data_IF_494920156734
#
_entry.id   IF_494920156734
#
_cell.length_a   1.000
_cell.length_b   1.000
_cell.length_c   1.000
_cell.angle_alpha   90.00
_cell.angle_beta   90.00
_cell.angle_gamma   90.00
#
_symmetry.space_group_name_H-M   'P 1'
#
loop_
_entity.id
_entity.type
_entity.pdbx_description
1 polymer ?
#
# COMPACT_ATOMS: atom_id res chain seq x y z
N UNK A 1 6.32 -22.43 27.92
CA UNK A 1 6.72 -22.57 26.52
C UNK A 1 5.65 -22.99 25.82
N UNK A 2 4.71 -22.71 25.04
CA UNK A 2 4.25 -23.04 24.43
C UNK A 2 3.40 -22.06 23.22
N UNK A 3 4.40 -21.84 21.96
CA UNK A 3 3.76 -20.81 21.32
C UNK A 3 2.78 -21.48 20.26
N UNK A 4 1.37 -21.70 20.62
CA UNK A 4 0.31 -21.70 19.68
C UNK A 4 1.05 -21.52 18.04
N UNK A 5 0.88 -22.60 17.35
CA UNK A 5 0.62 -22.18 15.60
C UNK A 5 -0.12 -20.96 15.39
N UNK A 6 -0.32 -19.93 14.88
CA UNK A 6 -1.24 -18.89 14.45
C UNK A 6 -2.17 -19.90 13.59
N UNK A 7 -3.59 -20.16 13.78
CA UNK A 7 -4.74 -21.04 13.22
C UNK A 7 -4.27 -19.79 11.21
N UNK A 8 -4.87 -21.06 10.65
CA UNK A 8 -4.43 -20.31 8.79
C UNK A 8 -5.42 -19.59 8.82
N UNK A 9 -6.65 -19.85 9.10
CA UNK A 9 -7.79 -18.96 9.29
C UNK A 9 -7.66 -17.13 9.57
N UNK A 10 -6.83 -17.27 11.14
CA UNK A 10 -6.19 -15.83 11.54
C UNK A 10 -5.33 -15.06 10.70
N UNK A 11 -4.60 -15.89 10.08
CA UNK A 11 -3.27 -15.80 8.96
C UNK A 11 -4.45 -15.09 7.81
N UNK A 12 -5.08 -16.04 7.07
CA UNK A 12 -5.98 -15.69 5.79
C UNK A 12 -6.34 -14.09 6.20
N UNK A 13 -7.24 -13.82 7.34
CA UNK A 13 -7.80 -12.98 7.66
C UNK A 13 -7.16 -11.69 7.80
N UNK A 14 -6.14 -11.98 8.00
CA UNK A 14 -4.91 -10.81 8.47
C UNK A 14 -4.11 -9.93 7.27
N UNK A 15 -4.09 -11.42 6.23
CA UNK A 15 -3.89 -10.94 4.77
C UNK A 15 -4.44 -9.99 4.06
N UNK A 16 -6.13 -10.22 4.49
CA UNK A 16 -7.12 -10.07 3.64
C UNK A 16 -7.25 -8.02 4.33
N UNK A 17 -7.11 -7.93 5.49
CA UNK A 17 -6.92 -6.79 6.16
C UNK A 17 -5.96 -6.09 5.95
N UNK A 18 -4.66 -6.68 5.71
CA UNK A 18 -3.24 -5.66 5.40
C UNK A 18 -4.07 -5.65 4.06
N UNK A 19 -3.94 -6.25 2.91
CA UNK A 19 -4.16 -6.12 1.25
C UNK A 19 -4.86 -5.00 1.43
N UNK A 20 -6.33 -5.02 1.56
CA UNK A 20 -7.40 -4.13 1.30
C UNK A 20 -7.16 -2.49 2.14
N UNK A 21 -6.77 -2.52 3.06
CA UNK A 21 -5.85 -1.49 3.78
C UNK A 21 -4.95 -1.19 2.98
N UNK A 22 -4.34 -1.81 1.93
CA UNK A 22 -3.18 -1.25 1.51
C UNK A 22 -3.38 -0.22 0.11
N UNK A 23 -4.73 -0.03 0.15
CA UNK A 23 -5.52 0.02 -0.88
C UNK A 23 -5.82 1.61 -0.70
N UNK A 24 -5.66 2.15 0.64
CA UNK A 24 -5.88 3.36 0.63
C UNK A 24 -4.99 4.37 0.30
N UNK A 25 -5.58 5.60 -0.36
CA UNK A 25 -4.63 6.33 -1.35
C UNK A 25 -4.38 5.87 -2.81
N UNK A 26 -4.26 4.57 -3.03
CA UNK A 26 -4.84 4.16 -4.39
C UNK A 26 -5.48 4.52 -5.30
N UNK A 27 -5.10 4.83 -6.58
CA UNK A 27 -5.83 5.01 -8.00
C UNK A 27 -6.36 3.28 -8.01
N UNK A 28 -7.68 3.71 -7.78
CA UNK A 28 -8.39 2.48 -7.77
C UNK A 28 -10.19 2.17 -8.85
N UNK A 29 -9.72 1.35 -10.05
CA UNK A 29 -11.35 1.09 -10.39
C UNK A 29 -11.90 0.59 -9.93
N UNK A 30 -13.77 1.36 -9.72
CA UNK A 30 -14.70 0.38 -8.79
C UNK A 30 -15.89 0.05 -9.89
N UNK A 31 -15.99 -1.70 -9.99
CA UNK A 31 -16.78 -2.12 -11.00
C UNK A 31 -18.06 -1.99 -10.22
N UNK A 32 -19.20 -1.72 -10.54
CA UNK A 32 -20.64 -2.14 -9.96
C UNK A 32 -21.22 -3.24 -10.78
N UNK A 33 -22.35 -3.54 -9.61
CA UNK A 33 -22.86 -4.75 -9.70
C UNK A 33 -24.10 -4.45 -11.35
N UNK A 34 -24.51 -2.99 -11.56
CA UNK A 34 -24.83 -2.66 -12.87
C UNK A 34 -24.38 -2.46 -14.17
N UNK A 35 -22.94 -2.93 -14.02
CA UNK A 35 -22.40 -2.99 -15.07
C UNK A 35 -21.79 -0.85 -15.17
N UNK A 36 -21.77 0.14 -14.22
CA UNK A 36 -20.87 1.15 -14.47
C UNK A 36 -19.87 0.94 -13.54
N UNK A 37 -18.58 1.89 -14.09
CA UNK A 37 -17.18 1.56 -13.48
C UNK A 37 -17.00 2.84 -12.73
N UNK A 38 -15.94 3.60 -11.88
CA UNK A 38 -16.16 4.78 -11.33
C UNK A 38 -14.24 4.35 -11.16
N UNK A 39 -13.23 5.62 -11.55
CA UNK A 39 -11.87 5.52 -11.22
C UNK A 39 -11.98 6.92 -10.41
N UNK A 40 -10.83 6.18 -9.15
CA UNK A 40 -10.98 7.42 -7.99
C UNK A 40 -9.66 7.00 -7.20
N UNK A 41 -9.28 7.71 -6.39
CA UNK A 41 -8.26 7.60 -5.04
C UNK A 41 -9.09 7.13 -4.39
N UNK A 42 -8.87 5.51 -3.40
CA UNK A 42 -9.61 5.07 -2.60
C UNK A 42 -9.43 5.96 -1.01
N UNK A 43 -10.10 7.12 -0.60
CA UNK A 43 -9.34 7.56 0.59
C UNK A 43 -10.36 7.07 1.63
N UNK A 44 -11.45 6.27 1.78
CA UNK A 44 -11.58 5.37 3.07
C UNK A 44 -12.20 4.49 2.50
N UNK A 45 -12.33 2.96 3.66
CA UNK A 45 -13.38 2.02 3.43
C UNK A 45 -14.21 1.97 4.91
N UNK A 46 -15.07 1.23 5.10
CA UNK A 46 -15.63 0.45 5.99
C UNK A 46 -15.69 -1.32 5.87
N UNK A 47 -14.31 -1.43 6.83
CA UNK A 47 -14.40 -2.75 6.77
C UNK A 47 -15.41 -3.98 7.32
N UNK A 48 -16.65 -3.73 7.85
CA UNK A 48 -18.04 -3.71 8.37
C UNK A 48 -18.64 -4.22 6.57
N UNK A 49 -18.77 -3.57 6.02
CA UNK A 49 -19.83 -3.90 4.78
C UNK A 49 -18.78 -3.71 3.16
N UNK A 50 -17.91 -3.29 3.46
CA UNK A 50 -17.20 -2.62 2.54
C UNK A 50 -17.71 -2.19 1.73
N UNK A 51 -17.77 -0.42 2.28
CA UNK A 51 -18.54 0.42 1.49
C UNK A 51 -16.97 1.43 1.52
N UNK A 52 -17.31 2.09 0.23
CA UNK A 52 -15.55 2.91 -0.05
C UNK A 52 -16.07 3.97 -0.25
N UNK A 53 -14.98 5.53 -0.07
CA UNK A 53 -15.11 6.95 -0.71
C UNK A 53 -13.88 6.63 -1.12
N UNK A 54 -14.41 7.57 -2.34
CA UNK A 54 -13.39 7.68 -3.63
C UNK A 54 -13.22 8.91 -3.66
N UNK A 55 -11.94 9.81 -3.61
CA UNK A 55 -11.70 11.36 -4.25
C UNK A 55 -11.58 11.82 -5.75
N UNK A 56 -11.69 11.93 -6.19
CA UNK A 56 -11.32 12.74 -7.67
C UNK A 56 -11.64 11.91 -8.75
N UNK A 57 -12.90 11.64 -8.92
CA UNK A 57 -13.25 10.31 -9.43
C UNK A 57 -13.36 10.74 -10.66
N UNK A 58 -13.50 9.84 -12.02
CA UNK A 58 -13.87 10.18 -12.66
C UNK A 58 -14.62 8.69 -13.64
N UNK A 59 -15.62 9.63 -13.71
CA UNK A 59 -16.44 8.18 -13.99
C UNK A 59 -16.50 7.67 -16.00
N UNK A 60 -17.11 6.80 -16.22
CA UNK A 60 -17.13 6.16 -17.71
C UNK A 60 -17.36 7.56 -18.95
N UNK A 61 -18.13 8.71 -18.28
CA UNK A 61 -19.03 9.97 -18.99
C UNK A 61 -17.50 10.61 -19.41
N UNK A 62 -16.58 10.39 -18.57
CA UNK A 62 -15.18 11.80 -18.30
C UNK A 62 -15.64 12.99 -17.21
N UNK A 63 -17.05 12.63 -16.58
CA UNK A 63 -17.19 13.80 -15.50
C UNK A 63 -16.51 13.69 -14.92
N UNK A 64 -15.67 14.67 -13.61
CA UNK A 64 -15.29 14.48 -12.81
C UNK A 64 -15.95 14.76 -11.76
N UNK A 65 -15.63 14.26 -10.46
CA UNK A 65 -16.43 14.36 -9.00
C UNK A 65 -15.37 14.42 -7.97
N UNK A 66 -15.73 15.76 -7.13
CA UNK A 66 -14.49 15.93 -6.04
C UNK A 66 -14.47 14.34 -5.07
N UNK A 67 -15.61 13.95 -4.43
CA UNK A 67 -16.20 12.94 -3.78
C UNK A 67 -16.93 12.21 -4.17
N UNK A 68 -17.21 10.56 -4.13
CA UNK A 68 -18.56 9.67 -4.23
C UNK A 68 -18.35 8.72 -2.44
N UNK A 69 -19.43 8.52 -2.48
CA UNK A 69 -19.47 7.58 -1.47
C UNK A 69 -20.26 6.44 -1.85
N UNK A 70 -19.98 5.21 -1.84
CA UNK A 70 -19.95 4.01 -2.63
C UNK A 70 -20.69 2.95 -1.42
N UNK A 71 -21.83 2.46 -1.14
CA UNK A 71 -22.44 0.81 -0.70
C UNK A 71 -21.54 -0.33 -1.48
N UNK A 72 -20.75 -0.75 -0.65
CA UNK A 72 -20.46 -1.87 -0.56
C UNK A 72 -21.21 -2.89 -1.21
N UNK A 73 -22.80 -2.99 -1.26
CA UNK A 73 -23.17 -4.15 -1.48
C UNK A 73 -23.73 -3.68 -3.30
N UNK A 74 -23.23 -2.77 -3.50
CA UNK A 74 -23.14 -2.15 -5.12
C UNK A 74 -22.02 -2.40 -5.59
N UNK A 75 -20.91 -3.12 -5.48
CA UNK A 75 -19.54 -3.18 -5.47
C UNK A 75 -19.60 -4.43 -6.00
N UNK A 76 -18.96 -4.81 -7.07
CA UNK A 76 -18.69 -6.25 -8.04
C UNK A 76 -17.11 -6.31 -7.97
N UNK A 77 -16.38 -5.32 -8.08
CA UNK A 77 -14.55 -5.72 -7.96
C UNK A 77 -14.13 -4.10 -7.59
N UNK A 78 -12.90 -4.34 -7.44
CA UNK A 78 -12.15 -3.29 -6.67
C UNK A 78 -10.95 -3.74 -8.06
N UNK A 79 -9.99 -2.52 -8.93
CA UNK A 79 -8.82 -2.81 -9.08
C UNK A 79 -7.86 -1.91 -9.05
N UNK A 80 -6.68 -2.21 -8.99
CA UNK A 80 -6.09 -1.30 -8.41
C UNK A 80 -4.88 -0.82 -9.20
N UNK A 81 -5.36 0.18 -10.08
CA UNK A 81 -4.72 1.02 -11.60
C UNK A 81 -3.62 1.63 -10.91
N UNK A 82 -3.02 1.87 -9.93
CA UNK A 82 -1.60 2.53 -9.33
C UNK A 82 -1.31 1.77 -8.16
N UNK A 83 -0.38 0.33 -8.92
CA UNK A 83 -0.16 -0.33 -7.71
C UNK A 83 1.09 0.50 -6.56
N UNK A 84 0.78 1.35 -5.76
CA UNK A 84 1.72 2.27 -5.10
C UNK A 84 2.97 1.79 -5.06
N UNK A 85 3.74 1.75 -4.76
CA UNK A 85 5.43 2.14 -4.91
C UNK A 85 5.42 0.60 -3.99
N UNK A 86 5.98 -0.16 -4.51
CA UNK A 86 6.62 -1.46 -4.07
C UNK A 86 7.39 -1.46 -2.72
N UNK A 87 7.49 -1.46 -1.77
CA UNK A 87 8.08 -1.64 -0.66
C UNK A 87 9.44 -3.07 -0.93
N UNK A 88 8.87 -4.05 -1.42
CA UNK A 88 9.87 -4.88 -1.26
C UNK A 88 10.77 -4.64 -2.60
N UNK A 89 10.35 -4.20 -3.80
CA UNK A 89 11.25 -3.67 -4.84
C UNK A 89 12.21 -2.27 -3.61
N UNK A 90 11.92 -1.93 -3.40
CA UNK A 90 12.84 -1.07 -2.09
C UNK A 90 13.71 -1.88 -1.38
N UNK A 91 13.32 -2.62 -0.55
CA UNK A 91 13.91 -3.35 -0.41
C UNK A 91 14.91 -4.17 -0.96
N UNK A 92 14.82 -5.14 -1.70
CA UNK A 92 15.88 -5.41 -3.12
C UNK A 92 16.68 -4.59 -3.52
N UNK A 93 16.69 -3.22 -3.78
CA UNK A 93 17.11 -2.51 -4.05
C UNK A 93 18.19 -1.88 -2.65
N UNK A 94 17.71 -1.86 -1.69
CA UNK A 94 18.49 -1.57 -0.40
C UNK A 94 19.46 -2.52 0.34
N UNK A 95 19.05 -3.60 -0.41
CA UNK A 95 20.06 -5.37 0.11
C UNK A 95 21.20 -5.10 -0.86
N UNK A 96 20.92 -4.83 -2.27
CA UNK A 96 22.26 -4.48 -3.13
C UNK A 96 23.04 -3.57 -2.76
N UNK A 97 22.71 -2.76 -1.82
CA UNK A 97 24.06 -1.35 -1.41
C UNK A 97 23.94 -1.76 -0.37
N UNK A 98 23.21 -2.43 0.91
CA UNK A 98 23.69 -2.74 1.95
C UNK A 98 23.75 -4.75 2.26
N UNK A 99 24.28 -5.25 1.35
CA UNK A 99 24.29 -6.34 1.44
C UNK A 99 24.07 -7.57 2.76
N UNK A 100 22.41 -8.65 3.30
CA UNK A 100 22.86 -8.87 4.34
C UNK A 100 22.13 -8.29 5.73
N UNK A 101 21.88 -6.98 4.91
CA UNK A 101 21.82 -5.85 6.46
C UNK A 101 20.25 -5.06 6.39
N UNK A 102 19.85 -5.98 5.31
CA UNK A 102 17.94 -5.26 4.81
C UNK A 102 17.34 -6.24 5.50
N UNK A 103 15.93 -5.80 6.22
CA UNK A 103 15.23 -6.63 7.01
C UNK A 103 13.78 -6.13 6.82
N UNK A 104 12.71 -6.40 5.94
CA UNK A 104 11.24 -6.25 5.45
C UNK A 104 10.36 -6.74 6.88
N UNK A 105 10.18 -5.99 7.55
CA UNK A 105 8.84 -6.32 8.31
C UNK A 105 7.73 -5.83 7.40
N UNK A 106 6.84 -6.94 7.19
CA UNK A 106 5.77 -6.51 6.30
C UNK A 106 4.29 -6.18 7.30
N UNK A 107 4.38 -7.11 8.22
CA UNK A 107 3.23 -6.39 9.22
C UNK A 107 3.32 -5.35 9.75
N UNK A 108 4.29 -4.18 9.58
CA UNK A 108 4.62 -2.84 10.31
C UNK A 108 4.64 -2.09 8.88
N UNK A 109 5.13 -2.61 7.44
CA UNK A 109 5.27 -1.80 6.21
C UNK A 109 6.62 -1.15 6.60
N UNK A 110 7.74 -1.39 7.18
CA UNK A 110 8.78 -1.36 7.49
C UNK A 110 10.02 -1.79 6.95
N UNK A 111 11.10 -0.70 6.62
CA UNK A 111 12.17 -2.02 6.31
C UNK A 111 13.02 -1.43 7.16
N UNK A 112 14.33 -2.13 7.85
CA UNK A 112 15.12 -2.03 8.74
C UNK A 112 16.33 -2.66 8.07
N UNK A 113 17.01 -1.09 8.38
CA UNK A 113 18.82 -1.13 7.53
C UNK A 113 19.35 -1.28 8.90
N UNK A 114 20.26 -2.01 8.75
CA UNK A 114 21.80 -2.47 10.19
C UNK A 114 21.00 -1.95 11.17
N UNK A 115 19.70 -3.19 11.63
CA UNK A 115 18.98 -2.83 12.98
C UNK A 115 18.63 -1.98 13.23
N UNK A 116 19.04 -0.13 12.67
CA UNK A 116 19.06 0.94 13.12
C UNK A 116 18.27 2.12 12.21
N UNK A 117 18.35 2.27 11.13
CA UNK A 117 17.48 2.85 9.81
C UNK A 117 16.63 1.99 9.60
N UNK A 118 15.00 2.75 9.98
CA UNK A 118 13.57 2.69 9.66
C UNK A 118 13.19 3.38 8.64
N UNK A 119 13.02 2.58 7.75
CA UNK A 119 12.25 3.12 6.25
C UNK A 119 10.90 2.41 5.81
N UNK A 120 10.26 3.49 5.49
CA UNK A 120 8.79 3.70 5.45
C UNK A 120 8.12 3.63 3.95
N UNK A 121 6.73 4.39 3.67
CA UNK A 121 6.44 4.67 2.51
C UNK A 121 6.90 5.96 2.36
N UNK A 122 7.09 6.57 3.74
CA UNK A 122 6.77 8.28 3.55
C UNK A 122 8.17 8.60 3.59
N UNK A 123 9.24 7.69 3.40
CA UNK A 123 10.81 7.87 3.03
C UNK A 123 11.58 6.89 4.83
N UNK A 124 12.44 7.81 5.11
CA UNK A 124 13.34 7.48 6.05
C UNK A 124 12.91 8.07 7.56
N UNK A 125 12.30 7.85 8.11
CA UNK A 125 11.52 8.13 9.77
C UNK A 125 12.70 7.57 10.80
N UNK A 126 13.74 6.93 10.48
CA UNK A 126 14.89 6.58 12.06
C UNK A 126 15.35 6.33 11.21
N UNK A 127 17.08 7.29 12.07
CA UNK A 127 18.55 6.91 11.57
C UNK A 127 19.15 8.36 11.42
N UNK A 128 20.22 8.48 11.29
CA UNK A 128 21.13 9.40 11.09
C UNK A 128 22.67 9.31 10.99
N UNK A 129 23.12 10.03 9.86
CA UNK A 129 24.25 9.93 9.39
C UNK A 129 24.67 9.44 8.37
N UNK A 130 26.39 9.15 7.80
CA UNK A 130 26.36 8.60 6.36
C UNK A 130 25.88 7.45 5.40
N UNK A 131 25.31 6.47 6.80
CA UNK A 131 24.57 5.29 6.38
C UNK A 131 22.55 5.82 5.70
N UNK A 132 22.55 6.54 6.64
CA UNK A 132 20.83 6.77 6.73
C UNK A 132 20.80 8.02 5.53
N UNK A 133 21.60 8.67 5.20
CA UNK A 133 22.33 9.58 4.07
C UNK A 133 21.61 8.87 2.31
N UNK A 134 22.91 7.97 2.73
CA UNK A 134 22.83 6.82 1.48
C UNK A 134 21.42 5.78 1.64
N UNK A 135 20.76 5.58 2.40
CA UNK A 135 19.24 5.00 2.05
C UNK A 135 18.46 5.51 1.84
N UNK A 136 18.61 7.03 2.34
CA UNK A 136 17.48 8.03 1.76
C UNK A 136 17.86 8.46 0.36
N UNK A 137 18.97 8.11 -0.16
CA UNK A 137 19.33 8.58 -1.77
C UNK A 137 18.79 7.17 -2.88
N UNK A 138 18.47 6.05 -2.07
CA UNK A 138 18.56 4.62 -2.66
C UNK A 138 16.70 5.27 -2.94
N UNK A 139 16.10 5.45 -1.73
CA UNK A 139 14.76 5.57 -1.77
C UNK A 139 14.14 6.80 -2.80
N UNK A 140 15.00 7.87 -2.80
CA UNK A 140 14.53 9.32 -4.07
C UNK A 140 14.52 8.20 -5.29
N UNK A 141 15.66 7.56 -5.49
CA UNK A 141 16.13 7.31 -6.63
C UNK A 141 14.92 6.25 -7.16
N UNK A 142 14.32 5.38 -5.97
CA UNK A 142 13.46 4.29 -6.02
C UNK A 142 11.76 5.21 -6.05
N UNK A 143 11.49 6.04 -5.74
CA UNK A 143 10.52 6.90 -5.89
C UNK A 143 10.11 7.41 -7.27
N UNK A 144 11.28 7.98 -7.87
CA UNK A 144 11.74 8.11 -9.48
C UNK A 144 11.34 7.45 -10.41
N UNK A 145 11.27 6.07 -9.67
CA UNK A 145 11.32 4.92 -10.76
C UNK A 145 10.22 4.15 -10.58
N UNK A 146 9.54 4.10 -9.45
CA UNK A 146 7.76 3.84 -9.16
C UNK A 146 7.13 4.68 -9.62
N UNK A 147 7.30 6.12 -9.47
CA UNK A 147 6.50 7.59 -9.94
C UNK A 147 6.25 7.88 -11.18
N UNK A 148 6.76 7.05 -12.10
CA UNK A 148 6.62 7.09 -13.40
C UNK A 148 6.18 6.09 -14.27
#
# INVERSE_FOLDING_TARGET
MNGEGQSLAAIASKRFSDEFSSLLDKLVRVNLINGGSLEGRLSAYNPTDYSLWLSDVRDVSGKLLPKIFISGRSIMSIEVIEAGPRLEKLAEKLNKVFPNMVRYIREADVILVMDRIRVTRDGVVEGSGPAAERVQKVYEEWLTEEGG
#
